data_IF_535057936219
#
_entry.id   IF_535057936219
#
_cell.length_a   1.000
_cell.length_b   1.000
_cell.length_c   1.000
_cell.angle_alpha   90.00
_cell.angle_beta   90.00
_cell.angle_gamma   90.00
#
_symmetry.space_group_name_H-M   'P 1'
#
loop_
_entity.id
_entity.type
_entity.pdbx_description
1 polymer ?
#
# COMPACT_ATOMS: atom_id res chain seq x y z
N UNK A 1 -10.26 -21.11 -4.90
CA UNK A 1 -9.53 -22.35 -5.05
C UNK A 1 -9.63 -22.47 -3.51
N UNK A 2 -9.84 -23.49 -2.95
CA UNK A 2 -9.83 -24.29 -1.27
C UNK A 2 -8.21 -24.43 -0.71
N UNK A 3 -8.12 -24.66 0.31
CA UNK A 3 -7.00 -25.05 0.96
C UNK A 3 -6.56 -26.50 0.31
N UNK A 4 -5.51 -26.76 0.16
CA UNK A 4 -4.90 -28.35 -0.04
C UNK A 4 -5.34 -28.15 -1.75
N UNK A 5 -5.58 -27.53 -2.77
CA UNK A 5 -5.53 -26.81 -4.26
C UNK A 5 -4.28 -26.38 -4.52
N UNK A 6 -3.20 -27.38 -5.14
CA UNK A 6 -2.42 -27.31 -5.39
C UNK A 6 -2.06 -27.13 -7.11
N UNK A 7 -1.11 -26.61 -7.97
CA UNK A 7 -1.50 -26.86 -9.32
C UNK A 7 -0.19 -27.44 -9.51
N UNK A 8 0.00 -28.39 -10.25
CA UNK A 8 1.17 -29.35 -10.92
C UNK A 8 2.27 -28.97 -11.25
N UNK A 9 3.33 -29.54 -10.70
CA UNK A 9 4.79 -28.44 -11.03
C UNK A 9 4.69 -28.67 -12.52
N UNK A 10 5.19 -27.48 -12.86
CA UNK A 10 5.41 -26.68 -14.73
C UNK A 10 6.59 -26.64 -14.64
N UNK A 11 7.90 -26.67 -15.47
CA UNK A 11 8.55 -26.54 -16.19
C UNK A 11 8.75 -25.89 -17.71
N UNK A 12 9.82 -25.60 -17.84
CA UNK A 12 9.53 -25.45 -19.65
C UNK A 12 10.83 -26.31 -19.70
N UNK A 13 10.55 -26.61 -21.25
CA UNK A 13 11.80 -27.72 -21.56
C UNK A 13 13.12 -27.33 -22.16
N UNK A 14 12.87 -25.69 -22.64
CA UNK A 14 14.29 -24.88 -22.68
C UNK A 14 14.95 -24.42 -21.60
N UNK A 15 14.55 -25.03 -20.24
CA UNK A 15 14.89 -24.97 -18.78
C UNK A 15 16.80 -25.11 -18.61
N UNK A 16 17.55 -24.62 -18.52
CA UNK A 16 19.09 -24.88 -18.15
C UNK A 16 19.25 -24.25 -17.19
N UNK A 17 18.91 -24.38 -16.25
CA UNK A 17 19.10 -23.95 -14.75
C UNK A 17 19.21 -22.39 -14.37
N UNK A 18 19.29 -21.86 -13.28
CA UNK A 18 19.57 -20.24 -13.26
C UNK A 18 20.85 -20.18 -13.86
N UNK A 19 21.23 -18.79 -14.18
CA UNK A 19 22.28 -18.47 -13.88
C UNK A 19 23.04 -17.66 -12.76
N UNK A 20 23.81 -18.28 -12.19
CA UNK A 20 24.55 -17.71 -11.18
C UNK A 20 25.24 -16.60 -11.20
N UNK A 21 25.22 -15.57 -10.92
CA UNK A 21 25.91 -14.33 -11.08
C UNK A 21 26.38 -14.10 -9.04
N UNK A 22 26.95 -12.50 -9.22
CA UNK A 22 27.34 -12.30 -8.12
C UNK A 22 26.30 -11.76 -7.12
N UNK A 23 25.61 -11.01 -7.65
CA UNK A 23 24.35 -10.65 -7.33
C UNK A 23 22.89 -11.56 -7.42
N UNK A 24 22.13 -11.89 -7.18
CA UNK A 24 20.59 -12.57 -7.38
C UNK A 24 19.98 -11.76 -8.30
N UNK A 25 19.83 -12.90 -9.26
CA UNK A 25 18.77 -12.23 -10.55
C UNK A 25 17.49 -13.20 -10.09
N UNK A 26 16.64 -12.09 -10.22
CA UNK A 26 15.17 -12.20 -9.41
C UNK A 26 14.07 -12.48 -10.38
N UNK A 27 13.30 -12.84 -10.62
CA UNK A 27 11.82 -12.97 -11.19
C UNK A 27 10.27 -12.51 -10.57
N UNK A 28 9.72 -11.22 -10.82
CA UNK A 28 8.75 -10.86 -10.07
C UNK A 28 7.43 -11.60 -10.75
N UNK A 29 6.58 -12.47 -10.55
CA UNK A 29 5.20 -11.78 -10.62
C UNK A 29 3.94 -11.06 -9.99
N UNK A 30 3.73 -10.11 -10.57
CA UNK A 30 3.04 -8.88 -10.10
C UNK A 30 1.24 -9.26 -10.48
N UNK A 31 0.72 -9.01 -10.51
CA UNK A 31 -0.97 -8.81 -10.24
C UNK A 31 -0.92 -7.43 -11.51
N UNK A 32 -0.49 -6.38 -10.92
CA UNK A 32 -0.33 -5.01 -12.33
C UNK A 32 0.74 -4.29 -11.95
N UNK A 33 1.14 -3.58 -12.87
CA UNK A 33 2.23 -2.57 -12.61
C UNK A 33 1.99 -1.19 -13.18
N UNK A 34 3.37 -0.50 -12.97
CA UNK A 34 3.03 0.56 -14.24
C UNK A 34 3.57 0.68 -15.39
N UNK A 35 2.95 1.08 -16.47
CA UNK A 35 2.35 2.61 -16.38
C UNK A 35 1.16 2.32 -16.53
N UNK A 36 0.91 0.77 -16.28
CA UNK A 36 -0.75 1.17 -17.09
C UNK A 36 -1.81 1.08 -15.29
N UNK A 37 -0.98 0.72 -14.27
CA UNK A 37 -1.82 1.11 -13.02
C UNK A 37 -1.62 1.54 -12.07
N UNK A 38 -1.47 2.56 -11.35
CA UNK A 38 -0.91 3.56 -10.18
C UNK A 38 -2.01 3.40 -9.26
N UNK A 39 -1.62 1.96 -8.05
CA UNK A 39 -1.82 1.57 -7.51
C UNK A 39 -1.28 1.71 -5.89
N UNK A 40 -1.40 1.96 -5.00
CA UNK A 40 -0.47 1.40 -3.84
C UNK A 40 0.66 0.03 -4.06
N UNK A 41 -0.22 -1.05 -4.53
CA UNK A 41 0.53 -2.36 -4.71
C UNK A 41 1.61 -2.37 -6.00
N UNK A 42 1.07 -1.60 -7.08
CA UNK A 42 1.70 -1.16 -8.06
C UNK A 42 3.48 -0.05 -7.70
N UNK A 43 3.12 0.98 -7.01
CA UNK A 43 3.66 1.61 -6.74
C UNK A 43 4.85 1.20 -5.74
N UNK A 44 4.32 0.45 -4.95
CA UNK A 44 5.71 -0.36 -4.09
C UNK A 44 6.30 -1.54 -4.59
N UNK A 45 5.67 -2.37 -5.89
CA UNK A 45 6.43 -2.99 -6.66
C UNK A 45 7.84 -2.10 -7.42
N UNK A 46 7.00 -1.19 -7.86
CA UNK A 46 8.12 -0.22 -8.80
C UNK A 46 8.76 0.03 -7.40
N UNK A 47 9.02 0.51 -6.90
CA UNK A 47 10.16 1.43 -5.81
C UNK A 47 10.63 0.28 -5.17
N UNK A 48 10.01 -1.03 -5.10
CA UNK A 48 11.02 -2.14 -4.41
C UNK A 48 12.07 -2.26 -5.50
N UNK A 49 11.30 -3.12 -6.86
CA UNK A 49 12.37 -3.04 -7.86
C UNK A 49 12.96 -2.41 -8.42
N UNK A 50 12.56 -1.23 -8.05
CA UNK A 50 14.25 0.14 -8.51
C UNK A 50 15.51 0.26 -7.52
N UNK A 51 15.04 -0.22 -6.19
CA UNK A 51 15.79 0.06 -4.73
C UNK A 51 16.58 -1.53 -5.40
N UNK A 52 16.16 -2.54 -5.72
CA UNK A 52 16.54 -3.72 -5.62
C UNK A 52 17.49 -3.60 -6.81
N UNK A 53 17.50 -3.08 -8.29
CA UNK A 53 18.27 -3.05 -9.08
C UNK A 53 19.84 -1.74 -8.57
N UNK A 54 19.32 -0.89 -7.77
CA UNK A 54 20.51 -0.04 -6.71
C UNK A 54 21.23 -0.68 -5.79
N UNK A 55 20.44 -2.16 -5.61
CA UNK A 55 21.63 -2.88 -4.39
C UNK A 55 21.91 -3.98 -5.49
N UNK A 56 21.88 -3.86 -6.44
CA UNK A 56 22.87 -4.82 -7.65
C UNK A 56 22.43 -5.91 -7.95
N UNK A 57 21.05 -6.22 -7.69
CA UNK A 57 20.28 -7.24 -8.33
C UNK A 57 19.85 -7.24 -9.71
N UNK A 58 19.90 -8.15 -10.86
CA UNK A 58 19.21 -8.55 -11.67
C UNK A 58 17.87 -8.22 -10.98
N UNK A 59 16.72 -7.37 -11.33
CA UNK A 59 15.19 -7.74 -10.85
C UNK A 59 14.71 -7.19 -11.91
N UNK A 60 13.61 -8.51 -12.43
CA UNK A 60 12.90 -8.71 -13.63
C UNK A 60 11.47 -8.47 -13.09
N UNK A 61 10.54 -7.53 -13.72
CA UNK A 61 8.93 -7.97 -13.66
C UNK A 61 7.99 -8.64 -14.38
N UNK A 62 7.20 -9.74 -14.20
CA UNK A 62 6.44 -10.17 -14.91
C UNK A 62 4.83 -9.74 -14.33
N UNK A 63 3.86 -9.31 -15.47
CA UNK A 63 2.64 -9.23 -14.87
C UNK A 63 2.06 -10.46 -14.86
N UNK A 64 0.46 -10.55 -14.36
CA UNK A 64 -0.38 -11.86 -14.53
C UNK A 64 -1.12 -11.53 -15.78
N UNK A 65 -1.51 -13.01 -16.16
CA UNK A 65 -1.75 -12.88 -17.91
C UNK A 65 -3.08 -12.17 -18.23
N UNK A 66 -3.17 -12.03 -19.28
CA UNK A 66 -3.36 -11.03 -19.78
C UNK A 66 -3.69 -9.35 -19.71
N UNK A 67 -3.08 -9.00 -18.53
CA UNK A 67 -2.71 -7.76 -18.16
C UNK A 67 -1.70 -6.85 -19.07
N UNK A 68 -1.77 -5.95 -19.35
CA UNK A 68 -2.79 -4.64 -18.92
C UNK A 68 -3.98 -4.39 -19.95
N UNK A 69 -4.63 -5.87 -20.94
CA UNK A 69 -5.54 -5.83 -21.35
C UNK A 69 -6.95 -5.98 -20.91
N UNK A 70 -6.88 -7.03 -19.85
CA UNK A 70 -7.65 -6.99 -18.84
C UNK A 70 -8.22 -6.25 -17.92
N UNK A 71 -7.61 -4.97 -17.71
CA UNK A 71 -8.27 -3.41 -17.31
C UNK A 71 -8.14 -2.65 -18.35
N UNK A 72 -8.38 -2.70 -19.03
CA UNK A 72 -9.51 -1.81 -20.67
C UNK A 72 -7.85 -1.27 -21.62
N UNK A 73 -6.47 -1.54 -21.21
CA UNK A 73 -5.58 -0.97 -22.18
C UNK A 73 -5.00 -2.12 -22.99
N UNK A 74 -6.59 -1.99 -24.27
CA UNK A 74 -6.09 -2.42 -25.53
C UNK A 74 -4.60 -1.82 -26.28
N UNK A 75 -3.85 -3.01 -26.88
CA UNK A 75 -2.89 -2.11 -27.77
C UNK A 75 -1.10 -1.88 -26.83
N UNK A 76 -1.04 -2.81 -25.41
CA UNK A 76 0.14 -2.65 -24.84
C UNK A 76 0.97 -3.40 -25.04
N UNK A 77 2.07 -2.81 -25.47
CA UNK A 77 3.64 -3.54 -25.50
C UNK A 77 3.56 -5.28 -25.13
N UNK A 78 4.22 -5.76 -25.29
CA UNK A 78 4.77 -6.82 -24.61
C UNK A 78 5.65 -6.80 -23.26
N UNK A 79 5.91 -5.72 -23.33
CA UNK A 79 7.18 -5.13 -22.63
C UNK A 79 7.08 -3.70 -22.40
N UNK A 80 7.01 -2.97 -21.23
CA UNK A 80 7.17 -1.68 -21.18
C UNK A 80 8.48 -1.62 -19.70
N UNK A 81 8.85 -0.36 -20.23
CA UNK A 81 10.48 0.04 -19.78
C UNK A 81 9.71 1.57 -18.42
N UNK A 82 9.92 1.24 -17.50
CA UNK A 82 9.93 2.34 -16.49
C UNK A 82 10.58 2.91 -15.53
N UNK A 83 11.97 4.08 -15.20
CA UNK A 83 12.71 3.71 -14.51
C UNK A 83 13.69 3.05 -14.41
N UNK A 84 14.14 2.54 -15.50
CA UNK A 84 14.94 1.38 -15.83
C UNK A 84 14.42 -0.19 -15.02
N UNK A 85 13.46 -0.50 -15.06
CA UNK A 85 12.74 -1.77 -14.59
C UNK A 85 11.86 -2.24 -15.86
N UNK A 86 12.09 -3.19 -15.99
CA UNK A 86 11.34 -4.37 -17.40
C UNK A 86 10.21 -4.81 -16.44
N UNK A 87 8.55 -4.53 -17.20
CA UNK A 87 7.49 -5.20 -16.77
C UNK A 87 7.32 -6.04 -17.84
N UNK A 88 7.36 -6.90 -18.18
CA UNK A 88 7.00 -8.05 -19.30
C UNK A 88 5.96 -8.54 -19.16
N UNK A 89 4.91 -9.13 -20.15
CA UNK A 89 3.30 -9.40 -20.18
C UNK A 89 3.00 -10.53 -20.83
N UNK A 90 2.24 -10.91 -19.75
CA UNK A 90 2.21 -12.49 -19.96
C UNK A 90 0.93 -12.40 -20.75
N UNK A 91 1.17 -12.52 -22.37
CA UNK A 91 -0.02 -11.89 -23.14
C UNK A 91 -0.16 -13.19 -23.85
N UNK A 92 -1.43 -13.44 -24.16
CA UNK A 92 -2.03 -15.18 -25.05
C UNK A 92 -3.33 -14.53 -25.91
N UNK A 93 -3.34 -15.04 -27.14
CA UNK A 93 -4.72 -14.90 -28.15
C UNK A 93 -6.01 -15.31 -27.14
N UNK A 94 -6.01 -16.25 -26.51
CA UNK A 94 -7.31 -16.78 -25.81
C UNK A 94 -7.08 -17.18 -24.52
N UNK A 95 -8.04 -16.60 -23.27
CA UNK A 95 -7.51 -16.62 -22.10
C UNK A 95 -8.24 -17.86 -21.87
N UNK A 96 -8.23 -18.96 -20.97
CA UNK A 96 -8.52 -20.50 -20.49
C UNK A 96 -10.27 -19.84 -19.53
N UNK A 97 -11.31 -20.61 -19.91
CA UNK A 97 -12.37 -20.53 -19.46
C UNK A 97 -12.55 -20.61 -18.14
N UNK A 98 -12.10 -21.13 -17.57
CA UNK A 98 -12.05 -21.54 -16.08
C UNK A 98 -10.81 -20.66 -15.28
N UNK A 99 -11.33 -20.50 -13.90
CA UNK A 99 -10.07 -19.76 -13.36
C UNK A 99 -8.92 -20.90 -12.76
N UNK A 100 -9.45 -22.20 -12.79
CA UNK A 100 -8.18 -23.20 -12.25
C UNK A 100 -7.42 -23.54 -13.52
N UNK A 101 -8.20 -23.12 -14.67
CA UNK A 101 -7.17 -23.35 -16.56
C UNK A 101 -6.51 -22.02 -16.44
N UNK A 102 -7.10 -20.99 -16.15
CA UNK A 102 -6.21 -19.99 -16.34
C UNK A 102 -4.76 -19.68 -15.09
N UNK A 103 -4.79 -20.13 -14.12
CA UNK A 103 -3.88 -20.22 -13.40
C UNK A 103 -2.92 -21.26 -13.87
N UNK A 104 -3.18 -22.36 -14.23
CA UNK A 104 -2.11 -23.30 -15.47
C UNK A 104 -1.48 -22.72 -16.30
N UNK A 105 -2.59 -21.74 -16.76
CA UNK A 105 -2.05 -21.02 -18.27
C UNK A 105 -1.07 -20.17 -17.80
N UNK A 106 -1.22 -19.16 -17.04
CA UNK A 106 0.00 -18.42 -16.15
C UNK A 106 1.05 -19.34 -15.71
N UNK A 107 0.80 -20.22 -15.25
CA UNK A 107 2.43 -20.90 -15.05
C UNK A 107 3.15 -21.47 -16.18
N UNK A 108 2.12 -22.07 -17.14
CA UNK A 108 3.17 -22.19 -18.38
C UNK A 108 3.51 -21.21 -19.18
N UNK A 109 3.31 -19.72 -19.27
CA UNK A 109 3.83 -18.89 -19.43
C UNK A 109 4.90 -17.87 -18.53
N UNK A 110 4.73 -18.24 -17.39
CA UNK A 110 5.60 -17.82 -16.30
C UNK A 110 6.92 -18.66 -17.01
N UNK A 111 6.82 -19.88 -16.99
CA UNK A 111 8.20 -20.79 -16.64
C UNK A 111 8.81 -20.40 -18.04
N UNK A 112 8.20 -20.30 -19.03
CA UNK A 112 8.79 -19.52 -20.39
C UNK A 112 9.71 -18.56 -19.76
N UNK A 113 9.21 -17.58 -19.21
CA UNK A 113 9.85 -16.46 -19.03
C UNK A 113 11.06 -16.62 -17.69
N UNK A 114 10.63 -17.36 -16.94
CA UNK A 114 11.82 -18.24 -16.39
C UNK A 114 13.17 -19.19 -17.02
N UNK A 115 12.84 -20.05 -18.23
CA UNK A 115 13.39 -20.42 -19.12
C UNK A 115 14.32 -19.56 -19.61
N UNK A 116 13.88 -18.25 -20.66
CA UNK A 116 14.37 -16.96 -21.60
C UNK A 116 15.59 -16.14 -20.19
N UNK A 117 14.88 -16.00 -18.93
CA UNK A 117 15.43 -15.30 -17.80
C UNK A 117 16.54 -15.62 -17.14
N UNK A 118 16.48 -16.98 -16.51
CA UNK A 118 17.61 -18.13 -16.13
C UNK A 118 17.25 -16.90 -14.57
N UNK A 119 16.66 -17.17 -13.68
CA UNK A 119 16.28 -16.30 -12.16
C UNK A 119 16.92 -17.37 -11.30
N UNK A 120 17.59 -16.91 -10.33
CA UNK A 120 18.00 -18.05 -9.17
C UNK A 120 16.78 -17.99 -8.21
N UNK A 121 16.07 -16.65 -8.05
CA UNK A 121 14.65 -16.47 -7.46
C UNK A 121 13.81 -16.25 -8.07
N UNK A 122 12.68 -16.77 -7.22
CA UNK A 122 11.06 -15.96 -7.93
C UNK A 122 10.29 -15.60 -6.59
N UNK A 123 10.03 -14.50 -6.89
CA UNK A 123 9.18 -13.24 -6.29
C UNK A 123 8.19 -13.57 -6.14
N UNK A 124 6.99 -13.06 -5.37
CA UNK A 124 5.15 -12.67 -6.00
C UNK A 124 4.55 -11.77 -4.98
N UNK A 125 3.92 -11.62 -5.07
CA UNK A 125 2.94 -10.28 -4.14
C UNK A 125 1.46 -11.18 -4.02
N UNK A 126 1.00 -10.75 -2.87
CA UNK A 126 -0.32 -10.89 -2.38
C UNK A 126 -1.45 -11.31 -3.90
N UNK A 127 -1.82 -11.75 -3.96
CA UNK A 127 -2.82 -12.84 -3.13
C UNK A 127 -2.20 -13.96 -3.65
N UNK A 128 -2.92 -15.41 -2.88
CA UNK A 128 -2.61 -16.63 -2.82
C UNK A 128 -3.17 -16.98 -4.56
N UNK A 129 -3.64 -16.53 -5.28
CA UNK A 129 -3.38 -16.88 -6.69
C UNK A 129 -2.43 -16.57 -7.31
N UNK A 130 -1.19 -15.50 -7.11
CA UNK A 130 0.01 -15.47 -7.87
C UNK A 130 0.84 -16.67 -7.48
N UNK A 131 0.85 -16.37 -5.53
CA UNK A 131 1.66 -17.60 -5.12
C UNK A 131 1.29 -19.30 -5.32
N UNK A 132 0.19 -19.58 -5.75
CA UNK A 132 0.01 -20.82 -6.53
C UNK A 132 0.97 -20.91 -7.94
N UNK A 133 0.46 -20.07 -8.85
CA UNK A 133 1.63 -19.89 -10.34
C UNK A 133 3.14 -20.30 -9.77
N UNK A 134 3.23 -18.98 -8.53
CA UNK A 134 4.85 -19.38 -8.65
C UNK A 134 5.12 -20.33 -7.91
N UNK A 135 4.30 -20.98 -6.69
CA UNK A 135 4.72 -22.06 -6.12
C UNK A 135 4.72 -22.89 -7.42
N UNK A 136 4.10 -23.56 -8.09
CA UNK A 136 3.91 -24.85 -9.49
C UNK A 136 5.33 -24.65 -10.13
N UNK A 137 5.66 -23.07 -10.54
CA UNK A 137 6.88 -23.28 -11.22
C UNK A 137 8.36 -23.17 -10.59
N UNK A 138 8.04 -22.85 -9.49
CA UNK A 138 9.19 -23.09 -8.84
C UNK A 138 9.63 -24.32 -8.71
N UNK A 139 8.34 -25.39 -8.27
CA UNK A 139 8.88 -27.10 -7.75
C UNK A 139 9.32 -27.21 -8.97
N UNK A 140 9.22 -26.93 -10.38
CA UNK A 140 8.90 -27.21 -11.50
C UNK A 140 10.32 -26.81 -12.07
N UNK A 141 11.35 -26.17 -11.49
CA UNK A 141 12.55 -25.91 -12.28
C UNK A 141 13.35 -25.40 -11.00
N UNK A 142 13.11 -26.11 -9.35
CA UNK A 142 13.90 -26.30 -8.69
C UNK A 142 14.21 -24.88 -7.93
N UNK A 143 13.56 -24.08 -7.98
CA UNK A 143 13.80 -22.71 -7.56
C UNK A 143 13.37 -22.37 -6.12
N UNK A 144 13.89 -21.53 -5.37
CA UNK A 144 13.49 -20.88 -4.19
C UNK A 144 12.78 -19.63 -4.70
N UNK A 145 11.55 -19.63 -3.47
CA UNK A 145 10.28 -18.64 -4.00
C UNK A 145 9.47 -17.73 -2.76
N UNK A 146 10.14 -16.18 -2.51
CA UNK A 146 9.44 -15.58 -1.97
C UNK A 146 8.17 -15.18 -2.15
N UNK A 147 7.37 -14.73 -0.85
CA UNK A 147 6.08 -14.34 -1.18
C UNK A 147 5.79 -13.67 -0.04
N UNK A 148 5.77 -12.02 -0.55
CA UNK A 148 5.48 -10.79 -0.06
C UNK A 148 3.76 -10.45 0.23
N UNK A 149 3.50 -10.83 1.26
CA UNK A 149 1.94 -10.51 1.85
C UNK A 149 1.99 -8.93 1.85
N UNK A 150 1.35 -7.89 1.21
CA UNK A 150 1.22 -6.89 1.38
C UNK A 150 0.11 -6.43 2.14
N UNK A 151 -0.81 -7.15 2.31
CA UNK A 151 -2.11 -7.55 3.04
C UNK A 151 -2.95 -8.43 2.79
N UNK A 152 -4.18 -8.26 3.75
CA UNK A 152 -4.79 -9.63 4.14
C UNK A 152 -6.37 -9.73 3.23
N UNK A 153 -6.16 -10.83 2.46
CA UNK A 153 -7.20 -10.17 1.50
C UNK A 153 -8.39 -11.00 2.28
N UNK A 154 -8.49 -11.92 3.21
CA UNK A 154 -9.69 -12.00 3.95
C UNK A 154 -10.41 -10.90 4.59
N UNK A 155 -9.95 -10.29 5.24
CA UNK A 155 -10.13 -8.84 5.68
C UNK A 155 -10.42 -7.50 4.57
N UNK A 156 -9.75 -7.28 3.82
CA UNK A 156 -10.13 -6.85 2.53
C UNK A 156 -11.12 -7.39 1.73
N UNK A 157 -11.77 -8.45 1.77
CA UNK A 157 -12.33 -8.97 0.89
C UNK A 157 -14.45 -8.43 1.93
N UNK A 158 -14.11 -8.71 3.66
CA UNK A 158 -14.93 -8.65 4.48
C UNK A 158 -15.11 -6.87 3.81
N UNK A 159 -14.00 -5.79 4.20
CA UNK A 159 -14.34 -4.59 4.16
C UNK A 159 -14.73 -4.22 3.17
N UNK A 160 -14.80 -4.91 1.65
CA UNK A 160 -15.63 -4.66 0.63
C UNK A 160 -16.79 -5.11 0.64
N UNK A 161 -17.97 -5.09 1.49
CA UNK A 161 -19.20 -6.00 2.23
C UNK A 161 -19.85 -4.31 2.97
N UNK A 162 -21.14 -4.08 2.21
CA UNK A 162 -21.49 -3.31 3.03
C UNK A 162 -22.00 -3.18 4.63
N UNK A 163 -21.75 -2.31 5.62
CA UNK A 163 -21.26 -2.40 6.90
C UNK A 163 -21.99 -3.61 7.67
N UNK A 164 -23.36 -3.40 7.48
CA UNK A 164 -24.46 -4.75 7.86
C UNK A 164 -24.20 -6.30 7.82
N UNK A 165 -22.95 -6.63 6.77
CA UNK A 165 -22.96 -7.69 6.27
C UNK A 165 -21.39 -7.95 7.02
N UNK A 166 -21.03 -7.19 7.45
CA UNK A 166 -19.77 -7.63 7.90
C UNK A 166 -18.87 -8.29 8.84
N UNK A 167 -19.93 -8.64 9.92
CA UNK A 167 -20.07 -9.25 10.92
C UNK A 167 -20.54 -10.77 10.68
N UNK A 168 -21.46 -10.95 9.68
CA UNK A 168 -21.88 -12.25 8.65
C UNK A 168 -20.79 -12.87 8.19
N UNK A 169 -20.08 -11.47 6.85
CA UNK A 169 -18.66 -12.12 6.04
C UNK A 169 -17.50 -12.46 6.89
N UNK A 170 -17.23 -12.21 8.31
CA UNK A 170 -15.99 -12.63 9.31
C UNK A 170 -16.79 -14.17 9.78
N UNK A 171 -18.12 -14.73 10.03
CA UNK A 171 -17.92 -15.52 10.50
C UNK A 171 -17.90 -16.70 8.98
N UNK A 172 -18.04 -15.79 7.84
CA UNK A 172 -18.60 -17.03 6.61
C UNK A 172 -17.42 -17.73 6.48
N UNK A 173 -17.58 -19.50 5.76
CA UNK A 173 -16.81 -20.23 5.17
C UNK A 173 -15.71 -19.63 4.15
N UNK A 174 -16.35 -18.56 3.20
CA UNK A 174 -15.49 -18.28 2.50
C UNK A 174 -14.13 -17.46 2.94
N UNK A 175 -14.71 -16.44 4.60
CA UNK A 175 -13.50 -15.85 5.52
C UNK A 175 -12.19 -16.82 5.29
N UNK A 176 -13.02 -18.27 6.10
CA UNK A 176 -11.46 -19.19 6.83
C UNK A 176 -11.11 -19.77 5.78
N UNK A 177 -11.91 -19.89 4.63
CA UNK A 177 -11.03 -20.48 3.47
C UNK A 177 -10.34 -19.36 2.41
N UNK A 178 -10.34 -18.19 2.35
CA UNK A 178 -9.28 -17.69 2.18
C UNK A 178 -7.98 -17.37 3.14
N UNK A 179 -8.69 -17.41 4.50
CA UNK A 179 -7.36 -16.59 5.48
C UNK A 179 -6.74 -18.12 5.60
N UNK A 180 -7.14 -19.30 5.34
CA UNK A 180 -6.45 -20.61 5.04
C UNK A 180 -5.76 -20.74 4.40
N UNK A 181 -6.29 -20.40 3.01
CA UNK A 181 -5.60 -20.37 1.55
C UNK A 181 -3.70 -19.17 1.73
N UNK A 182 -4.33 -18.27 2.18
CA UNK A 182 -2.80 -17.08 2.21
C UNK A 182 -1.92 -17.91 3.29
N UNK A 183 -2.10 -18.51 4.16
CA UNK A 183 -1.88 -19.38 5.12
C UNK A 183 -0.74 -20.64 4.89
N UNK A 184 -1.71 -21.32 4.07
CA UNK A 184 -1.05 -22.43 3.19
C UNK A 184 0.64 -21.74 2.24
N UNK A 185 0.06 -20.67 1.37
CA UNK A 185 1.22 -20.16 0.33
C UNK A 185 2.00 -19.64 1.27
N UNK A 186 1.83 -18.89 2.39
CA UNK A 186 2.98 -18.42 3.48
C UNK A 186 4.16 -19.34 3.81
N UNK A 187 2.91 -20.87 4.82
CA UNK A 187 3.79 -21.98 4.83
C UNK A 187 4.76 -22.49 3.58
N UNK A 188 4.65 -22.65 2.36
CA UNK A 188 5.17 -22.88 1.60
C UNK A 188 6.16 -22.30 0.55
N UNK A 189 6.00 -21.07 1.27
CA UNK A 189 7.35 -20.27 0.44
C UNK A 189 8.25 -20.20 1.24
N UNK A 190 9.93 -20.07 0.73
CA UNK A 190 11.12 -20.43 1.24
C UNK A 190 11.57 -18.90 2.30
N UNK A 191 10.64 -17.94 2.19
CA UNK A 191 10.91 -16.63 2.64
C UNK A 191 9.41 -15.71 2.78
N UNK A 192 9.20 -15.27 3.42
CA UNK A 192 8.01 -14.46 3.56
C UNK A 192 8.30 -13.00 4.06
N UNK A 193 8.11 -12.17 3.45
CA UNK A 193 7.66 -10.74 3.86
C UNK A 193 6.61 -10.19 3.85
N UNK A 194 6.38 -9.21 5.30
CA UNK A 194 5.30 -8.86 5.66
C UNK A 194 5.43 -7.41 6.08
N UNK A 195 4.59 -6.49 5.60
CA UNK A 195 4.64 -4.79 6.46
C UNK A 195 4.99 -4.32 7.36
N UNK A 196 4.48 -5.07 8.78
CA UNK A 196 4.37 -4.86 9.95
C UNK A 196 4.61 -6.48 10.65
N UNK A 197 5.15 -5.82 11.94
CA UNK A 197 5.15 -6.76 12.80
C UNK A 197 3.29 -7.39 13.11
N UNK A 198 2.60 -6.16 13.14
CA UNK A 198 1.08 -6.81 13.30
C UNK A 198 1.22 -8.13 12.54
N UNK A 199 0.88 -7.93 11.67
CA UNK A 199 0.96 -8.72 10.41
C UNK A 199 1.88 -10.25 10.10
N UNK A 200 3.18 -10.30 10.90
CA UNK A 200 4.14 -11.48 11.57
C UNK A 200 3.58 -11.86 12.26
N UNK A 201 3.08 -11.02 13.44
CA UNK A 201 2.58 -11.69 14.13
C UNK A 201 1.62 -12.65 14.55
N UNK A 202 0.56 -12.12 13.18
CA UNK A 202 -0.82 -12.67 13.05
C UNK A 202 -0.37 -14.01 12.24
N UNK A 203 1.04 -13.94 11.19
CA UNK A 203 1.32 -15.25 10.26
C UNK A 203 1.86 -16.23 11.35
N UNK A 204 2.79 -15.77 12.48
CA UNK A 204 3.55 -17.11 13.45
C UNK A 204 2.00 -17.55 14.07
N UNK A 205 0.91 -16.80 14.76
CA UNK A 205 0.10 -17.51 15.25
C UNK A 205 -0.73 -18.39 14.33
N UNK A 206 -0.81 -18.22 13.53
CA UNK A 206 -1.49 -18.98 12.18
C UNK A 206 -0.47 -20.34 11.53
N UNK A 207 0.86 -20.23 12.53
CA UNK A 207 2.09 -21.53 12.56
C UNK A 207 2.36 -21.57 10.94
N UNK A 208 2.93 -19.71 10.34
CA UNK A 208 4.07 -19.99 9.71
C UNK A 208 5.36 -19.46 10.38
N UNK A 209 6.53 -20.51 10.35
CA UNK A 209 7.92 -20.46 10.78
C UNK A 209 8.41 -18.77 11.17
N UNK A 210 8.61 -18.24 12.10
CA UNK A 210 8.68 -17.02 12.64
C UNK A 210 10.06 -16.53 11.86
N UNK A 211 11.21 -17.46 11.69
CA UNK A 211 12.07 -17.52 11.20
C UNK A 211 12.49 -17.52 9.85
N UNK A 212 11.22 -17.67 8.77
CA UNK A 212 11.12 -17.20 7.53
C UNK A 212 10.41 -16.07 7.15
N UNK A 213 10.04 -15.10 8.43
CA UNK A 213 9.34 -13.91 8.04
C UNK A 213 10.03 -12.47 8.52
N UNK A 214 10.58 -11.73 7.58
CA UNK A 214 10.99 -10.71 7.48
C UNK A 214 10.10 -9.34 7.45
N UNK A 215 9.82 -8.42 8.25
CA UNK A 215 9.07 -7.09 8.17
C UNK A 215 10.06 -6.55 7.23
N UNK A 216 9.29 -5.59 6.21
CA UNK A 216 9.84 -4.75 5.24
C UNK A 216 8.93 -4.06 5.18
N UNK A 217 8.59 -2.68 5.79
CA UNK A 217 7.78 -1.68 5.82
C UNK A 217 7.80 -1.25 5.22
N UNK A 218 6.17 -0.69 4.37
CA UNK A 218 6.18 0.87 3.67
C UNK A 218 7.23 2.02 3.73
N UNK A 219 7.54 2.25 2.87
CA UNK A 219 8.89 3.52 2.92
C UNK A 219 8.66 4.71 2.46
N UNK A 220 9.71 5.83 2.49
CA UNK A 220 9.11 6.90 1.67
C UNK A 220 10.30 7.28 0.52
N UNK A 221 8.88 7.86 -0.35
CA UNK A 221 9.69 7.60 -2.08
C UNK A 221 10.99 9.01 -2.00
N UNK A 222 11.90 8.93 -2.63
CA UNK A 222 13.10 9.85 -2.53
C UNK A 222 12.74 10.87 -3.09
N UNK A 223 11.57 11.21 -3.89
CA UNK A 223 11.02 12.37 -4.32
C UNK A 223 10.17 13.28 -3.01
N UNK A 224 10.00 12.56 -2.42
CA UNK A 224 9.46 12.73 -1.31
C UNK A 224 10.51 13.28 -0.22
N UNK A 225 11.78 12.73 0.04
CA UNK A 225 13.00 13.56 0.81
C UNK A 225 13.75 14.56 0.47
N UNK A 226 13.23 14.36 -0.88
CA UNK A 226 13.92 15.52 -1.66
C UNK A 226 13.39 16.88 -2.02
N UNK A 227 12.35 16.46 -1.52
CA UNK A 227 10.70 17.39 -2.12
C UNK A 227 11.36 19.10 -1.42
N UNK A 228 11.06 20.05 -2.36
CA UNK A 228 11.27 21.26 -1.38
C UNK A 228 10.07 21.72 -0.62
N UNK A 229 10.90 21.84 0.85
CA UNK A 229 9.86 22.25 1.86
C UNK A 229 9.22 23.51 1.59
N UNK A 230 7.76 23.52 1.64
CA UNK A 230 7.19 24.73 1.72
C UNK A 230 6.21 24.87 3.33
N UNK A 231 6.10 26.17 3.39
CA UNK A 231 4.94 26.33 4.31
C UNK A 231 3.46 26.16 3.54
N UNK A 232 2.76 25.84 4.47
CA UNK A 232 1.70 25.54 4.25
C UNK A 232 0.66 26.40 3.68
N UNK A 233 0.95 27.97 4.28
CA UNK A 233 0.54 28.95 3.27
C UNK A 233 0.86 29.26 2.08
N UNK A 234 2.10 29.06 1.57
CA UNK A 234 2.71 28.85 0.08
C UNK A 234 2.41 27.91 -0.59
N UNK A 235 2.76 26.41 -0.38
CA UNK A 235 1.97 25.57 -0.72
C UNK A 235 0.18 25.71 -1.83
N UNK A 236 -0.53 26.59 -0.73
CA UNK A 236 -2.25 26.56 -0.37
C UNK A 236 -2.26 28.05 -1.68
N UNK A 237 -1.26 29.23 -1.63
CA UNK A 237 -1.12 29.82 -2.51
C UNK A 237 -1.20 29.80 -4.05
N UNK A 238 -0.52 28.44 -4.41
CA UNK A 238 0.31 27.92 -5.20
C UNK A 238 -1.11 27.37 -5.76
N UNK A 239 -1.80 26.93 -5.14
CA UNK A 239 -3.10 25.85 -5.81
C UNK A 239 -4.57 26.77 -5.78
N UNK A 240 -4.10 27.76 -5.40
CA UNK A 240 -5.31 28.73 -5.47
C UNK A 240 -6.06 28.76 -4.25
N UNK A 241 -5.97 28.00 -3.19
CA UNK A 241 -6.36 28.18 -1.86
C UNK A 241 -5.79 29.42 -0.91
N UNK A 242 -7.27 29.66 -0.08
CA UNK A 242 -7.04 30.45 0.67
C UNK A 242 -6.09 30.26 1.49
N UNK A 243 -4.64 31.01 2.32
CA UNK A 243 -3.60 31.08 2.43
C UNK A 243 -3.65 30.80 4.27
N UNK A 244 -4.82 31.60 4.87
CA UNK A 244 -5.09 31.38 6.01
C UNK A 244 -5.50 30.21 6.61
N UNK A 245 -5.73 30.08 7.44
CA UNK A 245 -7.14 29.09 8.27
C UNK A 245 -5.78 28.21 8.78
N UNK A 246 -6.69 26.90 9.54
CA UNK A 246 -6.17 26.11 9.93
C UNK A 246 -6.17 24.38 9.01
N UNK A 247 -6.00 24.10 8.38
CA UNK A 247 -5.93 23.38 7.18
C UNK A 247 -5.90 21.63 7.88
N UNK A 248 -6.67 21.05 7.53
CA UNK A 248 -6.60 19.47 7.72
C UNK A 248 -6.83 18.64 7.12
N UNK A 249 -6.60 17.70 6.43
CA UNK A 249 -6.94 16.85 5.11
C UNK A 249 -5.98 15.60 5.21
N UNK A 250 -6.32 15.29 3.67
CA UNK A 250 -5.76 13.84 3.46
C UNK A 250 -5.86 13.85 2.59
N UNK A 251 -4.92 12.58 1.67
CA UNK A 251 -4.53 12.27 0.21
C UNK A 251 -4.88 11.08 0.34
N UNK A 252 -5.38 10.49 -0.18
CA UNK A 252 -6.38 9.38 -0.11
C UNK A 252 -7.47 8.62 -1.26
N UNK A 253 -7.00 7.50 -1.43
CA UNK A 253 -8.59 6.57 -1.80
C UNK A 253 -9.93 6.84 -1.14
N UNK A 254 -10.93 7.46 -2.11
CA UNK A 254 -12.40 7.52 -0.71
C UNK A 254 -12.80 6.57 -0.47
N UNK A 255 -12.84 5.53 0.33
CA UNK A 255 -13.40 4.43 0.64
C UNK A 255 -14.35 4.70 2.16
N UNK A 256 -14.95 3.41 2.59
CA UNK A 256 -15.68 4.34 3.59
C UNK A 256 -14.96 3.93 4.89
N UNK A 257 -13.74 2.91 4.91
CA UNK A 257 -13.32 2.73 6.26
C UNK A 257 -11.65 3.63 5.91
N UNK A 258 -11.88 4.84 5.64
CA UNK A 258 -10.86 5.55 5.40
C UNK A 258 -11.51 7.07 6.89
N UNK A 259 -12.54 6.68 6.88
CA UNK A 259 -13.48 7.19 7.69
C UNK A 259 -13.05 8.96 7.83
N UNK A 260 -13.65 9.64 6.17
CA UNK A 260 -13.82 10.72 5.99
C UNK A 260 -14.63 11.83 6.58
N UNK A 261 -15.58 10.70 6.59
CA UNK A 261 -17.05 11.52 7.75
C UNK A 261 -17.00 11.98 8.70
N UNK A 262 -16.25 11.25 9.33
CA UNK A 262 -15.59 11.16 10.85
C UNK A 262 -14.46 12.99 10.90
N UNK A 263 -13.57 12.95 9.52
CA UNK A 263 -12.88 14.24 9.64
C UNK A 263 -13.72 15.63 8.96
N UNK A 264 -14.83 15.15 8.96
CA UNK A 264 -15.70 16.51 8.25
C UNK A 264 -16.55 16.98 9.38
N UNK A 265 -17.00 15.81 10.27
CA UNK A 265 -17.69 16.48 11.69
C UNK A 265 -16.86 16.82 12.12
N UNK A 266 -15.74 16.58 12.34
CA UNK A 266 -14.58 17.22 13.28
C UNK A 266 -14.19 18.71 12.89
N UNK A 267 -14.46 18.62 11.74
CA UNK A 267 -14.20 20.08 11.16
C UNK A 267 -14.92 21.04 11.86
N UNK A 268 -16.57 20.48 11.27
CA UNK A 268 -17.53 21.51 11.45
C UNK A 268 -17.82 21.63 13.11
N UNK A 269 -17.04 20.80 14.01
CA UNK A 269 -17.05 21.07 15.76
C UNK A 269 -16.34 22.05 15.51
N UNK A 270 -15.00 21.69 15.28
CA UNK A 270 -13.84 22.55 15.34
C UNK A 270 -14.47 24.05 15.01
N UNK A 271 -14.81 24.46 14.01
CA UNK A 271 -15.64 25.25 13.52
C UNK A 271 -16.60 26.36 14.80
N UNK A 272 -17.57 25.63 14.98
CA UNK A 272 -18.45 26.25 16.12
C UNK A 272 -17.89 26.06 17.31
N UNK A 273 -16.76 25.84 17.94
CA UNK A 273 -15.86 26.21 18.88
C UNK A 273 -14.88 27.63 18.53
N UNK A 274 -15.16 28.03 17.19
CA UNK A 274 -14.33 29.18 16.76
C UNK A 274 -12.82 29.18 16.52
N UNK A 275 -12.55 27.88 15.87
CA UNK A 275 -11.36 27.97 14.90
C UNK A 275 -11.82 28.03 13.65
N UNK A 276 -11.09 28.81 13.05
CA UNK A 276 -11.18 28.45 11.18
C UNK A 276 -10.58 27.37 10.59
N UNK A 277 -10.98 26.34 11.33
CA UNK A 277 -11.04 25.12 10.65
C UNK A 277 -10.79 24.88 9.16
N UNK A 278 -10.30 24.45 8.19
CA UNK A 278 -10.51 23.93 6.94
C UNK A 278 -10.35 23.26 6.91
N UNK A 279 -10.62 22.55 5.34
CA UNK A 279 -10.52 21.00 4.63
C UNK A 279 -10.00 20.63 3.71
N UNK A 280 -9.11 19.75 3.10
CA UNK A 280 -9.16 19.42 2.12
C UNK A 280 -8.78 17.97 2.50
N UNK A 281 -9.37 16.99 0.92
CA UNK A 281 -9.53 15.53 1.27
C UNK A 281 -9.51 15.70 -0.40
N UNK A 282 -8.27 14.83 -0.49
CA UNK A 282 -7.85 14.93 -2.38
C UNK A 282 -7.80 13.52 -2.67
N UNK A 283 -8.38 13.07 -3.36
CA UNK A 283 -8.76 11.44 -4.57
C UNK A 283 -9.81 11.38 -4.65
N UNK A 284 -10.31 10.12 -5.22
CA UNK A 284 -11.18 9.71 -5.66
C UNK A 284 -11.68 8.54 -4.93
N UNK A 285 -13.11 8.34 -5.27
CA UNK A 285 -13.56 6.80 -4.99
C UNK A 285 -15.00 6.24 -4.49
N UNK A 286 -15.12 5.42 -4.25
CA UNK A 286 -17.02 5.15 -3.88
C UNK A 286 -17.77 6.16 -3.27
N UNK A 287 -16.65 6.63 -1.99
CA UNK A 287 -17.70 7.39 -0.43
C UNK A 287 -17.48 8.76 -1.31
N UNK A 288 -16.97 8.96 -2.53
CA UNK A 288 -17.04 10.94 -2.66
C UNK A 288 -18.18 11.42 -2.78
N UNK A 289 -19.40 11.30 -3.67
CA UNK A 289 -20.63 11.35 -3.63
C UNK A 289 -21.28 11.55 -2.03
N UNK A 290 -20.88 10.87 -1.41
CA UNK A 290 -21.33 11.00 0.24
C UNK A 290 -20.73 11.89 0.75
N UNK A 291 -19.48 12.20 0.59
CA UNK A 291 -18.90 13.00 1.39
C UNK A 291 -19.02 14.49 1.15
N UNK A 292 -19.54 14.61 -0.49
CA UNK A 292 -19.26 16.02 -0.54
C UNK A 292 -21.27 16.51 -0.27
N UNK A 293 -21.68 15.83 -0.01
CA UNK A 293 -23.19 15.38 0.47
C UNK A 293 -23.28 16.13 1.78
N UNK A 294 -22.21 15.06 2.60
CA UNK A 294 -22.15 15.28 4.21
C UNK A 294 -21.43 16.90 3.99
N UNK A 295 -20.08 17.14 3.67
CA UNK A 295 -19.60 18.46 3.77
C UNK A 295 -21.16 19.85 3.32
N UNK A 296 -21.81 19.74 2.36
CA UNK A 296 -23.04 20.65 2.38
C UNK A 296 -23.71 20.28 3.40
N UNK A 297 -24.28 19.20 4.02
CA UNK A 297 -24.98 19.67 5.21
C UNK A 297 -24.54 20.22 6.51
N UNK A 298 -23.55 19.54 6.37
CA UNK A 298 -22.23 20.44 7.59
C UNK A 298 -22.39 22.24 7.41
N UNK A 299 -22.62 22.88 6.79
CA UNK A 299 -22.14 24.29 6.67
C UNK A 299 -20.71 24.17 5.89
N UNK A 300 -19.89 23.46 5.49
CA UNK A 300 -18.87 23.48 5.01
C UNK A 300 -18.69 23.50 3.45
N UNK A 301 -19.20 24.92 3.02
CA UNK A 301 -18.88 25.33 1.76
C UNK A 301 -17.20 25.31 1.16
N UNK A 302 -17.49 25.85 -0.26
CA UNK A 302 -16.20 25.58 -0.97
C UNK A 302 -14.64 26.19 -0.57
N UNK A 303 -14.78 27.55 0.03
CA UNK A 303 -13.88 27.74 0.55
C UNK A 303 -13.51 27.51 2.16
N UNK A 304 -13.99 26.67 2.68
CA UNK A 304 -14.00 25.75 4.17
C UNK A 304 -13.34 24.14 3.90
N UNK A 305 -14.08 23.47 2.27
CA UNK A 305 -13.92 22.16 2.48
C UNK A 305 -13.50 22.00 1.22
N UNK A 306 -13.05 21.74 0.65
CA UNK A 306 -12.40 20.99 -0.87
C UNK A 306 -12.09 19.96 -0.63
N UNK A 307 -12.52 19.46 -2.15
CA UNK A 307 -12.70 17.33 -2.51
C UNK A 307 -11.97 17.99 -3.93
N UNK A 308 -11.13 18.10 -4.34
CA UNK A 308 -10.74 18.16 -6.06
C UNK A 308 -11.09 16.66 -6.92
N UNK A 309 -11.13 15.82 -6.19
CA UNK A 309 -11.20 14.41 -6.99
C UNK A 309 -9.46 14.20 -6.85
N UNK A 310 -9.65 13.55 -8.01
CA UNK A 310 -7.87 12.41 -8.24
C UNK A 310 -7.04 13.36 -8.94
N UNK A 311 -5.84 14.10 -8.39
CA UNK A 311 -5.02 14.76 -9.08
C UNK A 311 -4.05 13.93 -9.47
N UNK A 312 -3.02 14.92 -10.73
CA UNK A 312 -1.96 14.27 -11.21
C UNK A 312 -0.67 13.60 -10.35
N UNK A 313 0.08 12.52 -10.00
CA UNK A 313 0.62 12.50 -9.17
C UNK A 313 1.56 13.14 -9.03
N UNK A 314 2.05 13.84 -10.01
CA UNK A 314 3.11 14.65 -9.43
C UNK A 314 2.72 16.22 -8.72
N UNK A 315 1.51 16.46 -8.77
CA UNK A 315 0.83 17.19 -7.85
C UNK A 315 0.36 16.77 -6.50
N UNK A 316 0.50 15.80 -6.21
CA UNK A 316 -0.04 14.68 -5.00
C UNK A 316 0.87 15.67 -3.69
N UNK A 317 1.79 16.44 -3.56
CA UNK A 317 3.15 16.32 -2.49
C UNK A 317 2.41 17.52 -2.74
N UNK A 318 2.30 18.80 -3.07
CA UNK A 318 1.92 20.10 -3.28
C UNK A 318 0.78 20.06 -2.37
N UNK A 319 -0.07 19.01 -2.62
CA UNK A 319 -1.47 18.86 -1.85
C UNK A 319 -1.22 18.12 -0.25
N UNK A 320 -0.08 17.69 -0.02
CA UNK A 320 0.55 17.18 1.07
C UNK A 320 1.12 18.79 1.95
N UNK A 321 1.80 19.15 1.36
CA UNK A 321 2.37 20.93 1.69
C UNK A 321 0.94 21.41 2.04
N UNK A 322 -0.04 21.77 1.42
CA UNK A 322 -1.15 22.72 1.89
C UNK A 322 -1.70 21.99 3.45
N UNK A 323 -1.62 21.27 3.89
CA UNK A 323 -2.26 20.80 5.30
C UNK A 323 -0.95 21.32 6.12
N UNK A 324 -1.67 22.18 7.31
CA UNK A 324 -1.43 22.14 8.56
C UNK A 324 -1.27 21.23 8.99
N UNK A 325 -2.16 19.58 9.28
CA UNK A 325 -2.14 18.62 9.81
C UNK A 325 -2.54 17.52 8.89
N UNK A 326 -1.66 16.88 8.87
CA UNK A 326 -2.59 15.50 7.77
C UNK A 326 -3.46 14.34 9.16
N UNK A 327 -4.42 13.82 8.61
CA UNK A 327 -5.79 13.22 9.30
C UNK A 327 -5.33 11.80 8.37
N UNK A 328 -5.25 11.10 9.50
CA UNK A 328 -5.77 9.30 8.62
C UNK A 328 -6.73 8.91 9.94
N UNK A 329 -8.25 9.20 9.87
CA UNK A 329 -9.62 9.21 10.47
C UNK A 329 -10.17 7.30 10.35
N UNK A 330 -9.44 6.42 10.27
CA UNK A 330 -9.68 5.24 9.64
C UNK A 330 -10.94 4.64 10.53
N UNK A 331 -11.55 3.67 9.97
CA UNK A 331 -12.47 3.53 11.04
C UNK A 331 -12.01 2.02 11.55
N UNK A 332 -12.59 1.44 12.78
CA UNK A 332 -12.23 0.23 13.85
C UNK A 332 -12.78 -0.86 12.55
N UNK A 333 -12.46 -1.30 12.02
CA UNK A 333 -12.15 -2.82 11.33
C UNK A 333 -10.92 -3.53 10.63
N UNK A 334 -11.29 -4.79 10.69
CA UNK A 334 -10.48 -5.94 10.71
C UNK A 334 -8.96 -5.38 10.23
N UNK A 335 -9.94 -4.57 8.86
CA UNK A 335 -8.42 -4.54 7.57
C UNK A 335 -7.89 -3.08 8.40
N UNK A 336 -8.30 -2.62 8.85
CA UNK A 336 -7.48 -1.24 9.39
C UNK A 336 -6.81 -1.07 10.89
N UNK A 337 -7.28 -2.38 11.37
CA UNK A 337 -6.47 -2.83 11.94
C UNK A 337 -5.06 -3.66 12.08
N UNK A 338 -5.09 -4.12 10.62
CA UNK A 338 -3.49 -5.17 10.11
C UNK A 338 -3.19 -4.53 9.28
N UNK A 339 -3.36 -3.62 8.45
CA UNK A 339 -2.68 -2.85 7.16
C UNK A 339 -2.54 -1.37 7.41
N UNK A 340 -1.28 -1.52 7.75
CA UNK A 340 -0.18 0.20 7.47
C UNK A 340 -0.58 0.28 6.21
N UNK A 341 -1.00 1.75 6.11
CA UNK A 341 -0.78 3.02 5.04
C UNK A 341 0.26 3.46 4.95
N UNK A 342 0.41 3.73 3.40
CA UNK A 342 1.90 4.74 3.23
C UNK A 342 1.21 6.15 3.65
N UNK A 343 0.03 6.51 3.52
CA UNK A 343 0.07 8.18 3.89
C UNK A 343 0.77 8.59 4.81
N UNK A 344 0.45 8.51 6.06
CA UNK A 344 0.94 8.77 7.22
C UNK A 344 2.49 9.13 7.00
N UNK A 345 3.69 7.87 6.39
CA UNK A 345 4.73 8.07 6.31
C UNK A 345 5.49 9.41 5.39
N UNK A 346 4.28 9.56 4.50
CA UNK A 346 4.73 10.49 3.33
C UNK A 346 4.37 12.20 3.91
N UNK A 347 3.10 12.05 4.86
CA UNK A 347 3.06 13.38 5.51
C UNK A 347 4.15 13.84 6.69
N UNK A 348 4.77 12.75 7.17
CA UNK A 348 5.71 12.75 8.21
C UNK A 348 6.83 13.17 7.48
N UNK A 349 7.26 12.82 6.74
CA UNK A 349 8.91 13.11 5.49
C UNK A 349 8.63 14.18 4.95
N UNK A 350 7.26 15.15 4.97
CA UNK A 350 7.03 16.26 4.24
C UNK A 350 6.94 17.25 6.10
N UNK A 351 6.83 17.01 6.80
CA UNK A 351 6.59 17.73 7.90
C UNK A 351 5.95 17.96 8.71
N UNK A 352 4.62 17.50 8.06
CA UNK A 352 3.28 17.96 8.62
C UNK A 352 2.94 16.53 10.08
N UNK A 353 2.48 17.01 10.83
CA UNK A 353 1.78 16.79 12.22
C UNK A 353 0.73 15.74 11.59
N UNK A 354 0.88 14.65 12.42
CA UNK A 354 -0.34 13.61 11.45
C UNK A 354 -1.01 13.30 13.19
N UNK A 355 -2.49 13.40 13.03
CA UNK A 355 -4.08 12.77 14.00
C UNK A 355 -3.97 11.56 13.11
N UNK A 356 -4.30 10.13 13.99
CA UNK A 356 -4.69 8.94 13.79
C UNK A 356 -5.75 8.42 14.35
N UNK A 357 -6.64 7.65 13.82
CA UNK A 357 -7.36 7.00 14.64
C UNK A 357 -6.64 6.13 15.72
N UNK A 358 -6.97 5.98 16.98
CA UNK A 358 -6.03 4.87 17.53
C UNK A 358 -5.95 3.62 17.22
N UNK A 359 -5.77 2.83 16.51
CA UNK A 359 -5.81 1.22 15.50
C UNK A 359 -4.42 1.21 16.30
N UNK A 360 -3.67 -0.11 16.14
CA UNK A 360 -2.35 -0.67 15.92
C UNK A 360 -1.62 -0.50 14.72
N UNK A 361 -2.32 -0.88 13.25
CA UNK A 361 -1.74 -0.21 11.86
C UNK A 361 -1.15 1.22 12.36
N UNK A 362 -1.75 2.24 13.00
CA UNK A 362 -1.90 3.84 12.45
C UNK A 362 -0.67 3.61 13.53
N UNK A 363 -0.90 3.04 14.68
CA UNK A 363 0.26 3.22 15.80
C UNK A 363 1.39 2.53 15.41
N UNK A 364 1.62 1.79 14.99
CA UNK A 364 3.01 1.08 14.44
C UNK A 364 3.57 1.76 13.26
N UNK A 365 2.92 2.48 12.30
CA UNK A 365 3.05 3.12 10.98
C UNK A 365 3.62 4.49 11.44
N UNK A 366 2.92 5.26 12.47
CA UNK A 366 3.55 6.72 12.91
C UNK A 366 4.37 6.48 14.15
N UNK A 367 4.96 5.42 14.00
CA UNK A 367 5.97 5.03 15.10
C UNK A 367 6.05 5.92 16.17
N UNK A 368 4.69 6.38 17.14
CA UNK A 368 4.41 7.06 18.16
C UNK A 368 4.52 8.41 18.04
N UNK A 369 4.62 8.50 16.56
CA UNK A 369 5.14 10.31 16.26
C UNK A 369 3.56 10.43 15.99
N UNK A 370 2.29 10.75 16.15
CA UNK A 370 0.98 10.74 15.79
C UNK A 370 0.23 11.15 17.08
N UNK A 371 -0.45 12.28 16.86
CA UNK A 371 -0.95 12.52 17.90
C UNK A 371 -2.93 11.48 17.83
N UNK A 372 -2.82 10.29 18.65
CA UNK A 372 -4.32 9.84 18.58
C UNK A 372 -5.73 10.11 19.01
N UNK A 373 -6.17 9.26 18.19
CA UNK A 373 -8.31 9.50 18.98
C UNK A 373 -8.72 8.15 18.63
N UNK A 374 -9.88 8.45 19.83
CA UNK A 374 -10.68 7.02 19.61
C UNK A 374 -11.27 7.09 17.78
N UNK A 375 -11.10 5.51 17.42
CA UNK A 375 -11.81 5.56 15.90
C UNK A 375 -13.38 5.84 16.12
N UNK A 376 -13.23 6.84 14.95
CA UNK A 376 -15.22 6.77 14.72
C UNK A 376 -15.82 8.16 15.59
N UNK A 377 -14.64 8.90 16.93
CA UNK A 377 -14.98 9.76 17.55
C UNK A 377 -14.72 11.52 16.72
N UNK A 378 -15.46 11.82 16.50
CA UNK A 378 -15.08 13.22 15.82
C UNK A 378 -15.00 14.49 17.00
N UNK A 379 -15.94 13.99 17.94
CA UNK A 379 -15.76 15.20 19.40
C UNK A 379 -13.99 15.15 19.67
N UNK A 380 -13.53 13.84 20.25
CA UNK A 380 -12.24 14.02 19.74
C UNK A 380 -11.39 14.25 18.88
N UNK A 381 -11.50 14.21 17.80
CA UNK A 381 -10.66 14.51 16.86
C UNK A 381 -10.42 15.84 16.20
N UNK A 382 -11.91 16.59 17.20
CA UNK A 382 -12.28 18.24 16.73
C UNK A 382 -11.09 18.58 18.05
N UNK A 383 -11.22 17.82 19.24
CA UNK A 383 -10.41 18.20 20.28
C UNK A 383 -8.79 18.42 19.60
N UNK A 384 -8.16 17.37 19.25
CA UNK A 384 -7.10 17.34 18.50
C UNK A 384 -6.58 18.36 17.98
N UNK A 385 -7.47 18.37 17.05
CA UNK A 385 -7.13 19.76 15.92
C UNK A 385 -7.28 20.71 16.43
N UNK A 386 -7.99 21.32 17.58
CA UNK A 386 -7.56 22.54 18.21
C UNK A 386 -6.29 22.50 19.20
N UNK A 387 -5.75 21.50 19.56
CA UNK A 387 -4.87 21.45 20.47
C UNK A 387 -3.54 21.79 19.42
N UNK A 388 -3.47 20.82 18.06
CA UNK A 388 -2.87 21.53 16.95
C UNK A 388 -2.46 22.74 16.80
N UNK A 389 -3.84 23.39 16.54
CA UNK A 389 -3.39 24.72 15.75
C UNK A 389 -3.50 25.59 17.45
N UNK A 390 -3.50 25.54 18.96
CA UNK A 390 -2.93 26.49 19.55
C UNK A 390 -1.59 25.99 19.82
N UNK A 391 -0.91 25.18 19.45
CA UNK A 391 0.32 24.71 20.17
C UNK A 391 1.41 25.64 18.83
N UNK A 392 0.56 25.66 17.83
CA UNK A 392 0.90 26.32 16.34
C UNK A 392 0.86 28.06 16.27
N UNK A 393 0.44 28.57 17.38
CA UNK A 393 -0.24 30.06 17.63
C UNK A 393 0.52 30.79 18.98
N UNK A 394 1.19 29.96 19.67
CA UNK A 394 2.48 30.29 21.30
C UNK A 394 3.50 29.54 20.47
N UNK A 395 3.98 28.91 19.40
CA UNK A 395 5.19 28.71 19.36
C UNK A 395 5.70 28.58 17.69
N UNK A 396 6.06 30.37 17.63
CA UNK A 396 6.60 31.12 16.33
C UNK A 396 7.73 30.29 15.53
N UNK A 397 8.09 28.97 16.00
CA UNK A 397 9.12 28.75 15.07
C UNK A 397 9.52 26.97 14.93
N UNK A 398 8.92 26.49 16.39
CA UNK A 398 8.85 25.30 16.85
C UNK A 398 7.77 24.41 16.62
N UNK A 399 7.16 24.39 15.67
CA UNK A 399 5.85 23.25 14.99
C UNK A 399 6.41 22.20 14.47
N UNK A 400 7.73 21.79 14.26
CA UNK A 400 8.15 20.37 14.15
C UNK A 400 8.76 19.89 15.51
N UNK A 401 8.91 20.61 16.77
CA UNK A 401 9.64 19.82 17.63
C UNK A 401 9.35 19.05 18.22
N UNK A 402 7.46 19.07 18.93
CA UNK A 402 6.24 17.81 19.52
C UNK A 402 6.07 16.96 18.49
N UNK A 403 6.15 16.93 17.02
CA UNK A 403 5.26 15.78 16.61
C UNK A 403 5.78 15.16 15.64
N UNK A 404 7.23 15.62 15.37
CA UNK A 404 8.16 14.88 14.26
C UNK A 404 8.68 13.38 15.23
N UNK A 405 8.47 12.24 14.29
CA UNK A 405 9.02 11.25 15.19
C UNK A 405 10.25 11.43 16.14
N UNK A 406 10.00 10.73 17.21
CA UNK A 406 11.18 11.06 18.21
C UNK A 406 12.61 10.89 18.26
N UNK A 407 13.22 11.85 18.85
CA UNK A 407 14.70 12.85 17.57
C UNK A 407 15.20 11.29 17.63
N UNK A 408 15.84 11.16 16.40
CA UNK A 408 16.53 9.51 16.40
C UNK A 408 15.75 8.68 15.65
N UNK A 409 14.62 8.43 15.35
CA UNK A 409 14.06 7.20 14.61
C UNK A 409 13.83 7.69 13.21
N UNK A 410 14.77 7.18 12.40
CA UNK A 410 14.73 7.36 10.93
C UNK A 410 13.24 6.80 10.29
N UNK A 411 12.92 7.50 9.39
CA UNK A 411 11.75 7.22 8.37
C UNK A 411 12.32 5.66 7.12
N UNK A 412 11.64 4.78 6.86
CA UNK A 412 12.49 3.80 6.29
C UNK A 412 12.32 4.28 4.83
N UNK A 413 13.26 3.53 4.34
CA UNK A 413 13.56 4.26 2.63
C UNK A 413 13.35 2.89 1.99
N UNK A 414 13.31 2.75 1.13
CA UNK A 414 13.03 2.24 -0.57
C UNK A 414 14.58 1.43 -0.14
N UNK A 415 15.94 2.20 -0.14
CA UNK A 415 17.17 1.87 -0.43
C UNK A 415 17.17 0.93 0.88
N UNK A 416 17.12 0.85 2.02
CA UNK A 416 17.05 0.22 3.18
C UNK A 416 16.26 -0.99 2.57
N UNK A 417 14.74 -0.86 2.19
CA UNK A 417 14.09 -2.31 1.43
C UNK A 417 14.72 -3.03 0.49
N UNK A 418 15.62 -2.09 -0.33
CA UNK A 418 16.27 -2.96 -2.19
C UNK A 418 17.21 -3.76 -1.26
N UNK A 419 18.05 -3.20 -0.15
CA UNK A 419 19.33 -4.10 1.21
C UNK A 419 18.58 -5.12 1.47
N UNK A 420 17.31 -4.77 2.24
CA UNK A 420 16.95 -6.03 2.50
C UNK A 420 16.21 -7.38 1.81
N UNK A 421 15.53 -6.85 0.69
CA UNK A 421 15.34 -7.78 -0.08
C UNK A 421 16.33 -8.69 -0.89
N UNK A 422 17.33 -8.13 -0.85
CA UNK A 422 18.66 -8.52 -1.73
C UNK A 422 18.93 -9.62 -1.15
N UNK A 423 19.33 -9.16 1.05
CA UNK A 423 19.65 -10.42 1.83
C UNK A 423 18.67 -11.28 1.94
N UNK A 424 17.94 -11.37 1.91
CA UNK A 424 16.73 -12.36 1.58
C UNK A 424 16.41 -12.85 0.36
N UNK A 425 17.07 -12.75 -0.63
CA UNK A 425 17.29 -13.07 -1.96
C UNK A 425 18.51 -14.15 -2.22
N UNK A 426 19.66 -13.46 -0.93
CA UNK A 426 20.83 -14.11 -1.20
C UNK A 426 20.95 -15.32 0.00
N UNK A 427 19.96 -15.46 1.04
CA UNK A 427 19.86 -16.67 2.38
C UNK A 427 18.72 -17.37 1.35
N UNK A 428 18.14 -17.44 0.12
CA UNK A 428 16.99 -18.45 -0.22
C UNK A 428 18.17 -18.97 -1.42
N UNK A 429 18.60 -18.63 -2.00
CA UNK A 429 19.52 -18.88 -3.28
C UNK A 429 20.23 -20.08 -3.39
#
# INVERSE_FOLDING_TARGET
>A
MSPGFALPAVSSSHWQGPVRSAAPRVLHLLTNSLPHTQSGYAMRSHHLLVAQRRAGEEARAVTRIGYPVTVGRVGAAPCDVVDGVEYHRLLTARLAPTPAARLAQTARLLAQQVAAFRPEVLHTTTNYANALVVSAVARGHGLPWVYEMRGMLEYTWVASRPPEQQAEALASQRFALLRAKETEMARMADAVIVLSALQRDDLVARGVPAERITVMPNAVEAEVLSAEHRSPAEARTRLGLPADGFWVGSVSSLVDYEGFDVLLRAVALAREQGLDARCAIVGDGVSRPGLVALAGQLGLGPGVCVLPGRVPPGEALGWYQTLDVFCAPRRDTPVCRMVTPMKPLTAQALGRPVIASDLPALVEVTRGGGLLFPAGDAGALAERIRQLAQAGSEAGASRAAHITPSAGMSLPTWEENGMAARTIHEEVR
#
